data_IF_274924314945
#
_entry.id   IF_274924314945
#
_cell.length_a   1.000
_cell.length_b   1.000
_cell.length_c   1.000
_cell.angle_alpha   90.00
_cell.angle_beta   90.00
_cell.angle_gamma   90.00
#
_symmetry.space_group_name_H-M   'P 1'
#
loop_
_entity.id
_entity.type
_entity.pdbx_description
1 polymer ?
#
# COMPACT_ATOMS: atom_id res chain seq x y z
N UNK A 1 30.56 0.47 -18.14
CA UNK A 1 29.09 0.14 -17.93
C UNK A 1 29.19 -0.68 -16.74
N UNK A 2 28.44 -0.49 -16.00
CA UNK A 2 28.34 -0.89 -14.34
C UNK A 2 26.70 -1.92 -14.50
N UNK A 3 26.86 -2.35 -13.38
CA UNK A 3 25.59 -3.75 -13.52
C UNK A 3 25.60 -3.73 -11.92
N UNK A 4 24.23 -3.72 -11.50
CA UNK A 4 24.43 -3.71 -9.97
C UNK A 4 22.21 -4.12 -9.05
N UNK A 5 23.03 -4.23 -8.36
CA UNK A 5 21.36 -5.03 -7.20
C UNK A 5 21.52 -4.37 -6.17
N UNK A 6 20.43 -3.51 -5.62
CA UNK A 6 19.70 -2.65 -4.93
C UNK A 6 18.58 -3.23 -3.86
N UNK A 7 18.58 -3.66 -2.62
CA UNK A 7 17.29 -4.08 -2.06
C UNK A 7 17.18 -2.93 -0.93
N UNK A 8 15.79 -2.94 -1.14
CA UNK A 8 14.84 -1.99 -0.49
C UNK A 8 13.98 -2.44 0.63
N UNK A 9 13.89 -2.25 2.11
CA UNK A 9 13.07 -2.66 3.04
C UNK A 9 12.17 -2.38 2.82
N UNK A 10 11.16 -3.02 3.23
CA UNK A 10 9.44 -2.41 3.65
C UNK A 10 9.62 -1.16 4.83
N UNK A 11 8.89 -0.40 5.42
CA UNK A 11 8.74 0.18 6.00
C UNK A 11 7.42 0.36 6.75
N UNK A 12 7.06 0.50 7.91
CA UNK A 12 5.80 0.73 8.66
C UNK A 12 5.42 2.00 8.81
N UNK A 13 4.05 2.43 8.44
CA UNK A 13 3.81 4.15 8.46
C UNK A 13 3.63 4.65 9.97
N UNK A 14 3.43 3.60 10.77
CA UNK A 14 3.96 4.07 12.02
C UNK A 14 2.31 5.27 12.19
N UNK A 15 1.25 4.83 12.43
CA UNK A 15 0.30 5.89 12.40
C UNK A 15 -0.41 5.38 13.95
N UNK A 16 -0.77 6.53 14.53
CA UNK A 16 -0.38 7.00 16.11
C UNK A 16 -1.35 6.22 16.44
N UNK A 17 -2.83 6.10 15.81
CA UNK A 17 -4.13 5.54 16.46
C UNK A 17 -4.32 4.09 15.46
N UNK A 18 -4.25 3.10 15.99
CA UNK A 18 -4.37 1.91 15.27
C UNK A 18 -5.88 1.14 14.42
N UNK A 19 -5.78 0.65 13.96
CA UNK A 19 -6.91 0.18 13.19
C UNK A 19 -7.73 -0.29 13.99
N UNK A 20 -9.26 0.33 13.48
CA UNK A 20 -10.15 0.81 14.95
C UNK A 20 -11.76 0.81 13.78
N UNK A 21 -12.63 0.25 14.38
CA UNK A 21 -14.16 0.31 13.41
C UNK A 21 -15.04 -0.17 14.68
N UNK A 22 -16.07 0.84 14.92
CA UNK A 22 -17.34 0.39 15.39
C UNK A 22 -18.58 0.28 15.16
N UNK A 23 -19.62 -0.58 14.44
CA UNK A 23 -20.11 -1.10 14.08
C UNK A 23 -21.63 -0.96 14.68
N UNK A 24 -22.86 -0.60 14.61
CA UNK A 24 -23.73 -0.42 15.43
C UNK A 24 -25.00 -0.59 14.41
N UNK A 25 -25.93 -1.94 14.37
CA UNK A 25 -27.07 -2.31 13.56
C UNK A 25 -27.97 -1.45 13.58
N UNK A 26 -28.71 -0.97 12.69
CA UNK A 26 -29.92 -0.06 13.07
C UNK A 26 -30.98 -0.64 12.73
N UNK A 27 -32.03 -0.35 13.50
CA UNK A 27 -33.15 -0.59 13.41
C UNK A 27 -34.28 -1.45 12.39
N UNK A 28 -34.02 -0.81 10.87
CA UNK A 28 -34.34 -1.22 9.35
C UNK A 28 -33.33 -2.48 8.90
N UNK A 29 -32.53 -2.90 9.68
CA UNK A 29 -31.64 -4.57 9.19
C UNK A 29 -29.89 -3.54 8.54
N UNK A 30 -30.01 -2.45 8.78
CA UNK A 30 -28.84 -1.72 8.24
C UNK A 30 -27.96 -1.70 9.30
N UNK A 31 -26.59 -1.10 8.99
CA UNK A 31 -25.23 -0.81 9.69
C UNK A 31 -24.87 0.73 9.48
N UNK A 32 -24.66 1.20 10.45
CA UNK A 32 -23.84 2.65 11.03
C UNK A 32 -22.82 2.22 11.55
N UNK A 33 -21.14 2.93 10.86
CA UNK A 33 -19.79 1.99 11.06
C UNK A 33 -19.12 3.19 11.19
N UNK A 34 -18.28 3.54 12.36
CA UNK A 34 -17.40 4.62 12.66
C UNK A 34 -16.14 4.49 12.85
N UNK A 35 -15.27 4.54 11.56
CA UNK A 35 -14.03 3.81 11.77
C UNK A 35 -12.72 4.77 10.67
N UNK A 36 -11.61 4.35 11.70
CA UNK A 36 -10.76 5.35 11.11
C UNK A 36 -10.28 4.66 9.47
N UNK A 37 -10.02 5.52 8.91
CA UNK A 37 -10.39 5.16 7.53
C UNK A 37 -9.97 5.79 6.35
N UNK A 38 -9.15 5.67 5.29
CA UNK A 38 -8.93 6.73 4.22
C UNK A 38 -9.82 7.02 2.89
N UNK A 39 -10.55 5.65 2.90
CA UNK A 39 -11.77 5.39 2.03
C UNK A 39 -12.96 4.54 2.43
N UNK A 40 -13.44 5.45 2.67
CA UNK A 40 -14.82 5.14 3.69
C UNK A 40 -15.88 4.79 2.53
N UNK A 41 -15.56 5.03 1.17
CA UNK A 41 -17.29 4.41 0.01
C UNK A 41 -16.60 3.01 -0.44
N UNK A 42 -15.59 2.98 0.10
CA UNK A 42 -14.83 1.33 -0.30
C UNK A 42 -15.24 0.58 1.02
N UNK A 43 -14.97 1.25 2.12
CA UNK A 43 -15.58 0.28 3.51
C UNK A 43 -17.23 0.16 3.38
N UNK A 44 -17.93 1.18 2.78
CA UNK A 44 -19.58 1.34 2.46
C UNK A 44 -19.76 -0.07 1.69
N UNK A 45 -18.99 -0.27 0.47
CA UNK A 45 -19.32 -1.32 -0.41
C UNK A 45 -19.32 -2.69 -0.14
N UNK A 46 -17.75 -2.61 0.46
CA UNK A 46 -17.41 -4.09 1.25
C UNK A 46 -18.12 -4.62 2.47
N UNK A 47 -18.35 -3.64 3.10
CA UNK A 47 -19.60 -3.98 4.13
C UNK A 47 -20.73 -4.35 3.74
N UNK A 48 -21.45 -3.67 2.67
CA UNK A 48 -22.96 -3.87 2.17
C UNK A 48 -22.77 -5.42 1.51
N UNK A 49 -21.34 -5.60 0.97
CA UNK A 49 -21.11 -7.10 0.32
C UNK A 49 -21.05 -8.08 1.22
N UNK A 50 -20.23 -7.95 2.01
CA UNK A 50 -20.42 -9.02 3.14
C UNK A 50 -21.44 -9.33 4.36
N UNK A 51 -22.48 -8.42 4.45
CA UNK A 51 -23.81 -8.36 4.79
C UNK A 51 -24.84 -8.19 3.85
N UNK A 52 -24.63 -8.89 2.42
CA UNK A 52 -25.68 -8.74 1.31
C UNK A 52 -26.74 -7.82 2.03
N UNK A 53 -26.14 -6.50 1.75
CA UNK A 53 -27.53 -5.50 2.02
C UNK A 53 -27.09 -4.72 0.47
N UNK A 54 -28.03 -3.65 0.23
CA UNK A 54 -27.73 -2.62 -0.80
C UNK A 54 -26.96 -1.40 0.30
N UNK A 55 -25.78 -0.55 -0.34
CA UNK A 55 -25.07 0.05 -0.15
C UNK A 55 -25.51 1.21 0.30
N UNK A 56 -26.80 1.80 0.12
CA UNK A 56 -27.60 2.72 0.90
C UNK A 56 -27.90 2.70 2.20
N UNK A 57 -28.19 0.80 2.24
CA UNK A 57 -28.21 0.55 4.20
C UNK A 57 -27.23 0.68 5.23
N UNK A 58 -25.82 1.19 4.36
CA UNK A 58 -24.98 1.24 5.23
C UNK A 58 -23.94 2.66 5.58
N UNK A 59 -23.99 2.96 6.23
CA UNK A 59 -23.90 4.39 6.93
C UNK A 59 -22.24 4.60 7.38
N UNK A 60 -21.32 4.97 6.54
CA UNK A 60 -19.80 5.13 7.15
C UNK A 60 -19.42 6.01 7.36
N UNK A 61 -19.05 6.31 8.70
CA UNK A 61 -18.63 8.16 8.84
C UNK A 61 -17.16 7.94 9.47
N UNK A 62 -16.70 8.89 9.05
CA UNK A 62 -15.00 9.05 8.97
C UNK A 62 -15.19 9.95 9.98
N UNK A 63 -15.02 10.57 11.04
CA UNK A 63 -14.61 11.66 11.98
C UNK A 63 -13.54 12.58 12.13
N UNK A 64 -12.20 12.01 12.43
CA UNK A 64 -10.68 12.37 12.71
C UNK A 64 -10.49 10.39 12.67
N UNK A 65 -9.02 10.75 12.31
CA UNK A 65 -7.99 9.89 12.04
C UNK A 65 -6.50 10.38 12.45
N UNK A 66 -6.31 9.64 13.45
CA UNK A 66 -4.68 9.66 14.53
C UNK A 66 -3.67 9.24 13.74
N UNK A 67 -3.68 9.57 12.11
CA UNK A 67 -2.79 9.22 11.15
C UNK A 67 -3.28 7.70 10.12
N UNK A 68 -2.54 7.76 8.81
CA UNK A 68 -2.75 6.36 8.34
C UNK A 68 -1.40 6.68 7.03
N UNK A 69 -1.43 7.51 6.62
CA UNK A 69 -0.07 7.45 5.89
C UNK A 69 0.01 6.57 4.37
N UNK A 70 -1.52 5.86 4.23
CA UNK A 70 -1.84 5.15 2.95
C UNK A 70 -2.31 3.52 3.84
N UNK A 71 -1.63 3.22 5.41
CA UNK A 71 -2.12 1.97 5.87
C UNK A 71 -3.54 1.84 6.18
N UNK A 72 -4.39 2.84 6.01
CA UNK A 72 -5.86 2.77 6.21
C UNK A 72 -6.67 2.67 4.60
N UNK A 73 -5.95 2.92 3.79
CA UNK A 73 -6.44 2.99 2.49
C UNK A 73 -7.43 1.92 2.31
N UNK A 74 -7.19 0.49 2.53
CA UNK A 74 -7.41 -0.56 1.92
C UNK A 74 -7.63 -1.55 3.13
N UNK A 75 -6.57 -1.83 4.13
CA UNK A 75 -6.20 -2.27 4.99
C UNK A 75 -7.13 -2.28 6.11
N UNK A 76 -8.03 -0.76 6.72
CA UNK A 76 -8.95 -0.48 7.59
C UNK A 76 -10.20 -1.51 7.29
N UNK A 77 -10.63 -1.52 6.05
CA UNK A 77 -11.93 -2.54 5.48
C UNK A 77 -12.33 -3.65 5.94
N UNK A 78 -10.98 -4.07 6.03
CA UNK A 78 -11.07 -5.85 6.58
C UNK A 78 -11.48 -5.98 8.14
N UNK A 79 -11.10 -5.02 9.00
CA UNK A 79 -11.63 -4.77 10.26
C UNK A 79 -12.99 -3.55 10.52
N UNK A 80 -13.39 -3.35 9.54
CA UNK A 80 -14.97 -2.45 9.31
C UNK A 80 -15.83 -4.50 9.33
N UNK A 81 -15.51 -4.89 7.82
CA UNK A 81 -15.85 -5.96 7.80
C UNK A 81 -16.38 -6.81 8.84
N UNK A 82 -15.09 -7.11 9.33
CA UNK A 82 -14.92 -8.44 10.33
C UNK A 82 -16.13 -7.82 11.70
N UNK A 83 -16.10 -6.28 12.15
CA UNK A 83 -16.91 -6.08 12.92
C UNK A 83 -18.22 -5.88 12.39
N UNK A 84 -18.81 -5.40 11.18
CA UNK A 84 -19.96 -5.09 10.78
C UNK A 84 -20.76 -6.87 10.76
N UNK A 85 -20.05 -7.42 10.31
CA UNK A 85 -20.49 -9.19 10.70
C UNK A 85 -20.55 -9.82 11.97
N UNK A 86 -20.13 -8.87 13.08
CA UNK A 86 -20.02 -9.54 14.36
C UNK A 86 -21.47 -8.96 14.26
N UNK A 87 -21.53 -7.62 14.71
CA UNK A 87 -22.41 -6.72 15.43
C UNK A 87 -24.12 -6.95 14.69
N UNK A 88 -24.06 -7.62 13.17
CA UNK A 88 -25.13 -8.25 12.63
C UNK A 88 -25.88 -9.22 13.17
N UNK A 89 -24.97 -10.32 13.31
CA UNK A 89 -25.24 -11.47 14.11
C UNK A 89 -25.53 -11.30 15.43
N UNK A 90 -24.78 -10.67 16.26
CA UNK A 90 -24.97 -10.47 17.51
C UNK A 90 -26.31 -9.50 18.17
N UNK A 91 -26.52 -8.82 16.99
CA UNK A 91 -27.65 -7.74 17.41
C UNK A 91 -27.36 -6.52 18.06
N UNK A 92 -26.06 -6.06 17.98
CA UNK A 92 -25.68 -5.44 19.20
C UNK A 92 -24.21 -4.68 18.87
N UNK A 93 -23.75 -3.41 19.36
CA UNK A 93 -22.81 -2.65 18.48
C UNK A 93 -21.56 -3.53 19.09
N UNK A 94 -20.44 -2.94 17.95
CA UNK A 94 -19.32 -4.35 18.02
C UNK A 94 -18.03 -3.06 17.73
N UNK A 95 -17.04 -3.12 18.79
CA UNK A 95 -15.93 -2.65 18.39
C UNK A 95 -14.63 -2.86 18.57
N UNK A 96 -14.30 -3.15 17.22
CA UNK A 96 -12.85 -3.65 17.30
C UNK A 96 -11.43 -2.48 16.73
N UNK A 97 -10.58 -3.42 17.71
CA UNK A 97 -9.43 -2.82 17.32
C UNK A 97 -8.36 -3.43 17.36
N UNK A 98 -7.43 -3.61 16.76
CA UNK A 98 -6.28 -3.82 16.80
C UNK A 98 -4.81 -3.10 18.30
N UNK A 99 -4.69 -4.41 18.99
CA UNK A 99 -3.63 -3.81 19.55
C UNK A 99 -2.57 -3.28 19.03
N UNK A 100 -1.25 -3.14 19.32
CA UNK A 100 -0.49 -2.33 18.40
C UNK A 100 0.69 -3.49 18.01
N UNK A 101 0.96 -3.91 18.95
CA UNK A 101 1.69 -5.60 18.36
C UNK A 101 0.89 -6.37 17.10
N UNK A 102 -0.10 -6.55 17.35
CA UNK A 102 -0.81 -7.05 16.25
C UNK A 102 -1.25 -6.42 14.78
N UNK A 103 -1.32 -4.87 14.99
CA UNK A 103 -1.31 -4.28 13.94
C UNK A 103 0.12 -4.08 13.18
N UNK A 104 1.55 -4.05 13.59
CA UNK A 104 2.35 -4.07 13.23
C UNK A 104 2.56 -5.63 12.48
N UNK A 105 1.94 -6.78 13.13
CA UNK A 105 1.87 -7.91 12.23
C UNK A 105 0.64 -8.78 11.30
N UNK A 106 -0.12 -7.67 11.21
CA UNK A 106 -1.05 -8.37 10.60
C UNK A 106 -1.35 -7.44 9.39
N UNK A 107 -1.17 -6.04 9.49
CA UNK A 107 -1.45 -5.28 8.63
C UNK A 107 -0.22 -4.88 7.35
N UNK A 108 -0.34 -4.65 5.92
CA UNK A 108 0.00 -4.44 5.16
C UNK A 108 1.42 -3.25 5.30
N UNK A 109 2.23 -2.83 4.58
CA UNK A 109 3.73 -2.61 5.20
C UNK A 109 3.85 -1.41 3.56
N UNK A 110 4.84 -0.92 3.35
CA UNK A 110 5.78 -0.27 2.10
C UNK A 110 5.89 -1.54 1.33
N UNK A 111 6.07 -1.90 0.37
CA UNK A 111 6.66 -3.26 -0.55
C UNK A 111 7.82 -2.97 -0.44
N UNK A 112 8.49 -3.80 -0.07
CA UNK A 112 10.40 -4.05 -0.41
C UNK A 112 10.46 -4.38 -1.59
N UNK A 113 11.62 -3.57 -2.43
CA UNK A 113 12.01 -3.97 -3.60
C UNK A 113 13.35 -4.45 -4.05
N UNK A 114 13.39 -5.16 -4.80
CA UNK A 114 14.60 -5.94 -5.18
C UNK A 114 14.46 -5.64 -7.10
N UNK A 115 15.34 -4.59 -7.07
CA UNK A 115 16.04 -3.58 -7.78
C UNK A 115 17.26 -4.22 -8.82
N UNK A 116 17.01 -4.26 -10.12
CA UNK A 116 18.82 -5.27 -10.59
C UNK A 116 18.45 -4.03 -11.99
N UNK A 117 19.86 -3.59 -12.21
CA UNK A 117 20.08 -2.98 -13.42
C UNK A 117 21.29 -2.97 -13.83
N UNK A 118 21.26 -2.47 -15.45
CA UNK A 118 22.44 -3.04 -16.23
C UNK A 118 22.89 -0.91 -16.38
N UNK A 119 23.58 0.09 -16.15
CA UNK A 119 23.90 1.20 -17.21
C UNK A 119 25.15 1.09 -18.14
N UNK A 120 24.95 2.16 -19.22
CA UNK A 120 25.89 2.47 -19.92
C UNK A 120 26.32 3.95 -19.46
N UNK A 121 27.39 4.43 -19.19
CA UNK A 121 27.96 5.56 -19.19
C UNK A 121 29.13 5.97 -20.11
N UNK A 122 29.66 7.25 -20.41
CA UNK A 122 30.86 7.79 -20.92
C UNK A 122 31.87 7.96 -20.00
N UNK A 123 32.98 8.71 -20.37
CA UNK A 123 34.12 8.75 -19.31
C UNK A 123 33.60 10.18 -18.82
N UNK A 124 32.80 10.87 -19.04
CA UNK A 124 32.45 12.21 -18.03
C UNK A 124 30.80 11.81 -17.14
N UNK A 125 30.65 10.55 -16.97
CA UNK A 125 29.61 10.12 -16.25
C UNK A 125 28.08 10.40 -17.11
N UNK A 126 28.04 11.03 -18.21
CA UNK A 126 26.87 10.43 -19.13
C UNK A 126 26.01 9.34 -19.41
N UNK A 127 24.86 9.32 -19.06
CA UNK A 127 24.13 8.14 -19.32
C UNK A 127 23.68 7.86 -20.42
N UNK A 128 24.13 7.00 -21.36
CA UNK A 128 24.13 6.59 -22.55
C UNK A 128 22.78 5.31 -22.81
N UNK A 129 22.41 4.58 -22.10
CA UNK A 129 21.05 3.96 -21.50
C UNK A 129 21.22 2.79 -20.15
N UNK A 130 19.61 2.40 -19.59
CA UNK A 130 19.58 2.15 -18.47
C UNK A 130 18.53 1.03 -19.07
N UNK A 131 19.16 -0.32 -18.51
CA UNK A 131 18.25 -0.97 -18.47
C UNK A 131 17.96 -0.98 -16.55
N UNK A 132 16.93 -1.42 -16.07
CA UNK A 132 15.76 -1.72 -14.59
C UNK A 132 15.40 -2.58 -14.67
N UNK A 133 15.18 -3.60 -13.94
CA UNK A 133 13.92 -4.10 -13.20
C UNK A 133 13.31 -3.98 -11.66
N UNK A 134 12.20 -3.73 -11.82
CA UNK A 134 11.88 -3.14 -10.39
C UNK A 134 10.90 -4.61 -9.75
N UNK A 135 11.33 -4.96 -9.13
CA UNK A 135 10.84 -6.51 -8.63
C UNK A 135 10.16 -6.24 -7.09
N UNK A 136 8.85 -5.80 -7.14
CA UNK A 136 7.76 -5.41 -5.94
C UNK A 136 7.34 -6.88 -5.23
N UNK A 137 7.94 -6.70 -3.47
CA UNK A 137 6.96 -8.09 -3.07
C UNK A 137 5.43 -7.41 -2.59
N UNK A 138 4.89 -7.96 -3.16
CA UNK A 138 3.18 -8.24 -3.05
C UNK A 138 2.60 -8.55 -1.70
N UNK A 139 3.15 -9.53 -1.65
CA UNK A 139 2.61 -10.65 -0.35
C UNK A 139 1.40 -11.17 -0.86
N UNK A 140 0.75 -12.23 -0.29
CA UNK A 140 -0.27 -12.92 -0.64
C UNK A 140 -1.39 -12.26 -1.72
N UNK A 141 -1.96 -11.03 -1.50
CA UNK A 141 -2.76 -10.68 -2.79
C UNK A 141 -2.17 -9.31 -2.60
N UNK A 142 -2.39 -8.72 -4.36
CA UNK A 142 -2.43 -7.52 -5.18
C UNK A 142 -2.54 -6.71 -3.97
N UNK A 143 -3.50 -6.34 -3.88
CA UNK A 143 -4.21 -5.14 -3.01
C UNK A 143 -3.88 -4.14 -3.78
N UNK A 144 -3.01 -2.68 -3.82
CA UNK A 144 -3.16 -2.04 -4.20
C UNK A 144 -1.41 -2.03 -5.13
N UNK A 145 -0.34 -3.13 -5.13
CA UNK A 145 0.58 -3.21 -5.46
C UNK A 145 0.43 -3.04 -7.22
N UNK A 146 0.00 -2.83 -7.84
CA UNK A 146 -0.45 -2.90 -9.56
C UNK A 146 -0.04 -1.09 -9.85
N UNK A 147 -0.49 -0.62 -8.93
CA UNK A 147 -0.63 0.75 -9.29
C UNK A 147 0.60 1.64 -8.45
N UNK A 148 1.38 0.43 -7.49
CA UNK A 148 2.36 0.97 -6.62
C UNK A 148 4.14 1.05 -7.59
N UNK A 149 3.53 -0.62 -8.21
CA UNK A 149 4.41 -0.49 -9.45
C UNK A 149 5.09 0.53 -10.32
N UNK A 150 3.91 0.20 -10.99
CA UNK A 150 3.80 1.24 -12.08
C UNK A 150 4.19 2.77 -11.50
N UNK A 151 3.61 3.45 -10.59
CA UNK A 151 4.10 4.48 -9.85
C UNK A 151 5.85 4.82 -9.82
N UNK A 152 6.66 3.62 -9.46
CA UNK A 152 7.97 3.12 -9.20
C UNK A 152 8.83 3.06 -10.51
N UNK A 153 8.00 2.54 -11.43
CA UNK A 153 8.36 2.86 -13.02
C UNK A 153 8.35 4.30 -13.32
N UNK A 154 7.35 5.06 -13.41
CA UNK A 154 7.04 6.32 -13.45
C UNK A 154 8.49 7.24 -12.84
N UNK A 155 8.61 6.86 -11.76
CA UNK A 155 9.75 7.77 -11.47
C UNK A 155 10.86 7.34 -11.04
N UNK A 156 11.33 6.29 -11.92
CA UNK A 156 12.29 5.38 -11.80
C UNK A 156 13.73 6.32 -13.15
N UNK A 157 13.51 7.51 -13.63
CA UNK A 157 13.94 7.97 -14.45
C UNK A 157 14.20 9.78 -13.64
N UNK A 158 13.28 9.85 -12.08
CA UNK A 158 13.19 11.14 -11.86
C UNK A 158 13.81 12.67 -12.37
N UNK A 159 14.53 13.34 -12.17
CA UNK A 159 14.95 14.70 -13.09
C UNK A 159 16.32 14.48 -13.84
N UNK A 160 16.44 13.22 -14.68
CA UNK A 160 17.54 12.55 -15.32
C UNK A 160 17.18 12.56 -17.37
N UNK A 161 17.84 12.76 -17.83
CA UNK A 161 17.77 12.64 -19.34
C UNK A 161 18.20 11.38 -19.16
N UNK A 162 17.49 10.45 -19.51
CA UNK A 162 17.58 8.88 -19.75
C UNK A 162 17.58 8.65 -20.94
N UNK A 163 18.56 8.44 -22.58
CA UNK A 163 18.34 8.72 -24.11
C UNK A 163 17.70 7.63 -24.73
N UNK A 164 17.85 6.37 -23.66
CA UNK A 164 18.07 4.83 -23.76
C UNK A 164 17.08 4.55 -22.73
N UNK A 165 16.28 3.54 -22.15
CA UNK A 165 15.70 3.58 -21.22
C UNK A 165 14.89 2.17 -21.33
N UNK A 166 14.99 0.83 -20.44
CA UNK A 166 14.14 0.32 -20.61
C UNK A 166 13.72 -0.24 -18.96
N UNK A 167 12.69 -0.18 -18.32
CA UNK A 167 12.32 -0.23 -16.82
C UNK A 167 11.21 -1.06 -17.33
N UNK A 168 11.17 -2.33 -16.13
CA UNK A 168 10.03 -3.02 -16.16
C UNK A 168 9.71 -3.57 -15.05
N UNK A 169 8.98 -3.32 -14.53
CA UNK A 169 8.19 -3.52 -12.98
C UNK A 169 7.29 -4.86 -12.71
N UNK A 170 8.06 -6.32 -11.78
CA UNK A 170 7.79 -6.78 -11.37
C UNK A 170 6.42 -6.66 -10.34
N UNK A 171 5.35 -7.90 -10.12
CA UNK A 171 4.25 -7.75 -9.09
C UNK A 171 4.56 -9.25 -8.34
N UNK A 172 5.76 -9.18 -7.53
CA UNK A 172 6.14 -10.66 -7.00
C UNK A 172 4.95 -11.38 -6.14
N UNK A 173 4.40 -11.96 -6.25
CA UNK A 173 3.04 -12.80 -5.35
C UNK A 173 4.12 -13.59 -3.71
N UNK A 174 4.18 -13.59 -3.04
CA UNK A 174 4.99 -14.06 -1.55
C UNK A 174 4.05 -14.67 -0.67
N UNK A 175 4.43 -15.43 0.81
CA UNK A 175 3.61 -15.70 1.46
C UNK A 175 3.66 -15.33 2.97
N UNK A 176 3.75 -13.48 2.52
CA UNK A 176 3.62 -12.73 3.60
C UNK A 176 2.30 -11.77 3.58
N UNK A 177 1.85 -11.46 4.56
CA UNK A 177 0.74 -10.32 4.49
C UNK A 177 0.82 -9.45 3.51
N UNK A 178 -0.55 -8.79 2.49
CA UNK A 178 0.06 -8.56 1.22
C UNK A 178 0.57 -6.47 1.59
N UNK A 179 1.38 -6.32 1.04
CA UNK A 179 1.95 -4.56 1.09
C UNK A 179 1.09 -4.06 0.85
N UNK A 180 1.28 -2.71 1.18
CA UNK A 180 0.30 -2.05 0.35
C UNK A 180 0.63 -0.58 0.81
N UNK A 181 -0.53 0.60 0.09
CA UNK A 181 -0.04 2.17 0.13
C UNK A 181 0.72 2.62 1.36
N UNK A 182 2.16 2.83 1.13
CA UNK A 182 3.07 4.27 1.98
C UNK A 182 2.79 5.34 1.47
N UNK A 183 3.00 6.29 1.90
CA UNK A 183 3.60 7.79 1.65
C UNK A 183 4.55 7.77 0.87
N UNK A 184 3.85 8.49 -0.53
CA UNK A 184 4.99 8.50 -1.61
C UNK A 184 4.58 7.34 -2.51
N UNK A 185 4.23 6.08 -2.16
CA UNK A 185 3.15 5.28 -3.19
C UNK A 185 3.70 4.46 -4.73
N UNK A 186 5.09 4.41 -4.18
CA UNK A 186 6.44 3.54 -5.15
C UNK A 186 7.28 4.92 -5.70
N UNK A 187 6.81 5.81 -5.52
CA UNK A 187 7.37 6.61 -6.18
C UNK A 187 8.97 7.16 -5.26
N UNK A 188 8.81 6.84 -3.83
CA UNK A 188 10.08 6.86 -3.54
C UNK A 188 11.10 5.63 -3.29
N UNK A 189 10.57 4.35 -4.12
CA UNK A 189 11.37 3.36 -4.28
C UNK A 189 12.24 3.51 -5.48
N UNK A 190 11.18 3.72 -6.64
CA UNK A 190 11.66 4.59 -8.17
C UNK A 190 13.18 5.48 -8.28
N UNK A 191 12.61 6.30 -7.22
CA UNK A 191 14.06 7.55 -7.08
C UNK A 191 15.14 7.18 -6.20
N UNK A 192 14.47 6.26 -5.22
CA UNK A 192 15.95 5.46 -4.51
C UNK A 192 16.78 4.77 -5.57
N UNK A 193 15.63 3.96 -6.53
CA UNK A 193 16.77 2.68 -7.56
C UNK A 193 17.81 3.74 -8.21
N UNK A 194 17.52 5.02 -8.78
CA UNK A 194 17.97 5.80 -10.25
C UNK A 194 19.23 6.93 -9.00
N UNK A 195 18.82 7.05 -8.44
CA UNK A 195 19.51 7.78 -7.03
C UNK A 195 20.81 7.02 -6.79
N UNK A 196 20.61 5.68 -6.84
CA UNK A 196 21.71 4.80 -5.67
C UNK A 196 22.61 4.57 -7.93
N UNK A 197 22.15 4.58 -8.64
CA UNK A 197 22.95 4.17 -10.37
C UNK A 197 23.76 5.32 -10.66
N UNK A 198 23.07 6.35 -9.51
CA UNK A 198 24.04 7.77 -10.33
C UNK A 198 24.74 7.89 -9.54
N UNK A 199 24.76 7.54 -8.19
CA UNK A 199 25.73 8.06 -7.10
C UNK A 199 27.13 6.81 -7.21
N UNK A 200 26.68 5.38 -7.63
CA UNK A 200 27.45 4.49 -8.28
C UNK A 200 28.65 4.86 -9.46
N UNK A 201 27.62 5.76 -9.95
CA UNK A 201 28.89 5.69 -11.47
C UNK A 201 29.43 6.97 -11.16
N UNK A 202 29.40 7.85 -10.30
CA UNK A 202 30.16 8.59 -9.35
C UNK A 202 31.26 8.66 -8.75
N UNK A 203 31.13 7.27 -8.29
CA UNK A 203 32.34 6.72 -7.21
C UNK A 203 33.40 6.22 -7.95
#
# INVERSE_FOLDING_TARGET
SLAGELRIGGQEQMYLEGQASLCIPTENGGMKVITSNQNPTEAQKLIAKVLHVPMNMVDVEVRRMGGAFGGKETNANQWGCIAALLAAKTKRPVKMRLARRDDFIVTGKRHPFLVKYEVGFDSKGQINGLNMELSADCGMSADLSDSIVDRAMFHADNAYFLPAASIIGHRVKTNTFSNTAFRGFGGPQGVLAIENVVDEIAS
#
